data_IF_306939080179
#
_entry.id   IF_306939080179
#
_cell.length_a   1.000
_cell.length_b   1.000
_cell.length_c   1.000
_cell.angle_alpha   90.00
_cell.angle_beta   90.00
_cell.angle_gamma   90.00
#
_symmetry.space_group_name_H-M   'P 1'
#
loop_
_entity.id
_entity.type
_entity.pdbx_description
1 polymer ?
#
# COMPACT_ATOMS: atom_id res chain seq x y z
N UNK A 1 -15.92 21.15 -22.32
CA UNK A 1 -15.82 21.25 -20.91
C UNK A 1 -15.39 19.76 -20.50
N UNK A 2 -14.13 19.19 -19.96
CA UNK A 2 -13.47 18.00 -20.45
C UNK A 2 -13.71 17.35 -19.68
N UNK A 3 -14.74 15.81 -19.36
CA UNK A 3 -15.10 15.24 -18.83
C UNK A 3 -14.41 14.62 -17.51
N UNK A 4 -13.14 14.85 -17.71
CA UNK A 4 -12.17 14.46 -16.58
C UNK A 4 -12.35 15.32 -15.42
N UNK A 5 -12.65 16.62 -15.49
CA UNK A 5 -12.67 17.45 -14.37
C UNK A 5 -13.52 17.21 -13.73
N UNK A 6 -14.29 16.21 -13.64
CA UNK A 6 -15.74 16.20 -12.61
C UNK A 6 -15.51 15.24 -11.74
N UNK A 7 -14.32 14.74 -11.36
CA UNK A 7 -14.14 13.76 -10.34
C UNK A 7 -12.47 13.80 -10.21
N UNK A 8 -12.13 14.76 -8.91
CA UNK A 8 -11.22 14.55 -8.40
C UNK A 8 -11.42 14.29 -6.84
N UNK A 9 -10.43 13.31 -6.68
CA UNK A 9 -10.48 13.18 -5.29
C UNK A 9 -9.33 12.79 -4.47
N UNK A 10 -9.39 13.41 -3.26
CA UNK A 10 -7.97 13.92 -2.44
C UNK A 10 -7.87 12.45 -1.93
N UNK A 11 -6.23 11.75 -2.20
CA UNK A 11 -5.65 10.82 -2.11
C UNK A 11 -4.64 11.33 -1.11
N UNK A 12 -4.48 10.31 0.11
CA UNK A 12 -3.36 10.11 1.07
C UNK A 12 -2.32 8.96 0.69
N UNK A 13 -1.10 8.56 0.09
CA UNK A 13 -0.07 7.57 0.47
C UNK A 13 0.49 7.90 1.58
N UNK A 14 0.66 7.17 2.38
CA UNK A 14 1.24 6.86 3.39
C UNK A 14 2.21 5.36 3.72
N UNK A 15 3.28 5.33 3.73
CA UNK A 15 4.15 3.85 4.38
C UNK A 15 5.68 4.26 3.95
N UNK A 16 6.35 3.29 3.92
CA UNK A 16 7.85 3.05 4.05
C UNK A 16 8.45 1.83 3.12
N UNK A 17 8.74 1.63 2.15
CA UNK A 17 8.93 0.48 1.40
C UNK A 17 10.68 0.38 1.61
N UNK A 18 11.36 -0.70 2.02
CA UNK A 18 12.59 -1.39 2.44
C UNK A 18 13.66 -1.63 0.74
N UNK A 19 14.12 -1.24 0.68
CA UNK A 19 14.94 -1.97 -0.43
C UNK A 19 16.26 -2.51 -0.70
N UNK A 20 16.39 -2.93 -1.21
CA UNK A 20 17.72 -4.31 -1.48
C UNK A 20 19.05 -3.00 -1.00
N UNK A 21 20.44 -3.51 -0.35
CA UNK A 21 21.31 -2.42 -0.71
C UNK A 21 21.78 -2.99 -1.83
N UNK A 22 22.25 -1.32 -2.08
CA UNK A 22 22.98 -0.89 -3.56
C UNK A 22 21.66 -0.09 -4.45
N UNK A 23 20.72 -0.28 -4.43
CA UNK A 23 19.56 0.46 -5.25
C UNK A 23 20.01 1.87 -5.02
N UNK A 24 20.01 2.39 -6.19
CA UNK A 24 20.25 3.83 -6.55
C UNK A 24 19.07 4.64 -6.80
N UNK A 25 18.80 5.60 -6.40
CA UNK A 25 17.78 6.56 -6.38
C UNK A 25 17.52 6.64 -8.08
N UNK A 26 18.05 6.40 -9.39
CA UNK A 26 17.58 6.44 -10.44
C UNK A 26 16.57 5.09 -11.04
N UNK A 27 17.66 3.97 -10.02
CA UNK A 27 16.08 3.02 -10.14
C UNK A 27 14.58 3.06 -9.66
N UNK A 28 15.17 3.62 -8.11
CA UNK A 28 13.92 4.34 -8.10
C UNK A 28 12.45 4.59 -8.30
N UNK A 29 13.21 5.89 -9.00
CA UNK A 29 12.90 6.64 -10.03
C UNK A 29 12.04 5.97 -11.39
N UNK A 30 12.77 5.55 -11.56
CA UNK A 30 12.85 4.21 -13.39
C UNK A 30 11.28 3.39 -12.34
N UNK A 31 11.26 3.03 -11.63
CA UNK A 31 10.15 2.09 -10.85
C UNK A 31 9.01 2.99 -10.86
N UNK A 32 9.34 3.78 -10.72
CA UNK A 32 7.91 5.28 -9.85
C UNK A 32 7.65 6.08 -10.97
N UNK A 33 8.23 5.68 -12.63
CA UNK A 33 7.81 6.52 -13.29
C UNK A 33 6.06 6.99 -13.92
N UNK A 34 5.49 5.62 -13.80
CA UNK A 34 4.12 5.78 -14.02
C UNK A 34 3.46 6.39 -13.28
N UNK A 35 3.73 6.94 -11.31
CA UNK A 35 3.73 7.66 -10.98
C UNK A 35 4.12 8.97 -11.00
N UNK A 36 5.47 9.06 -11.29
CA UNK A 36 6.02 10.76 -11.14
C UNK A 36 5.18 11.14 -12.78
N UNK A 37 5.13 10.45 -13.97
CA UNK A 37 4.48 10.82 -15.09
C UNK A 37 3.38 11.28 -15.06
N UNK A 38 2.43 10.60 -14.17
CA UNK A 38 1.01 11.10 -13.28
C UNK A 38 0.72 12.29 -12.98
N UNK A 39 2.09 12.77 -12.11
CA UNK A 39 2.21 14.44 -11.76
C UNK A 39 3.05 15.30 -12.11
N UNK A 40 3.13 14.58 -13.82
CA UNK A 40 4.31 15.49 -14.72
C UNK A 40 5.30 16.21 -13.79
N UNK A 41 6.47 14.85 -12.90
CA UNK A 41 7.07 15.96 -12.81
C UNK A 41 8.49 14.52 -13.07
N UNK A 42 9.36 15.01 -12.93
CA UNK A 42 11.15 14.44 -13.61
C UNK A 42 11.49 13.18 -12.55
N UNK A 43 11.41 14.00 -11.38
CA UNK A 43 12.16 13.63 -9.95
C UNK A 43 11.55 13.44 -9.12
N UNK A 44 11.26 12.31 -8.02
CA UNK A 44 10.77 12.28 -6.82
C UNK A 44 10.73 13.51 -5.51
N UNK A 45 11.98 13.81 -6.14
CA UNK A 45 12.40 15.39 -5.10
C UNK A 45 11.61 16.77 -5.82
N UNK A 46 10.62 16.49 -6.97
CA UNK A 46 9.74 17.79 -7.56
C UNK A 46 8.36 17.25 -7.10
N UNK A 47 7.76 16.01 -6.36
CA UNK A 47 6.79 15.60 -5.64
C UNK A 47 6.14 16.47 -4.74
N UNK A 48 5.49 17.09 -4.65
CA UNK A 48 4.92 18.58 -3.96
C UNK A 48 3.48 17.49 -3.49
N UNK A 49 3.16 17.50 -2.03
CA UNK A 49 1.87 17.24 -1.81
C UNK A 49 1.17 18.28 -1.13
N UNK A 50 0.02 18.33 -1.04
CA UNK A 50 -0.90 19.35 -1.12
C UNK A 50 -0.85 19.97 0.74
N UNK A 51 -0.09 18.87 1.33
CA UNK A 51 0.01 19.29 2.50
C UNK A 51 1.43 19.53 3.17
N UNK A 52 1.28 21.11 3.40
CA UNK A 52 3.23 21.34 3.54
C UNK A 52 3.80 20.72 4.17
N UNK A 53 3.46 19.98 5.65
CA UNK A 53 4.06 19.76 6.22
C UNK A 53 4.75 18.08 6.14
N UNK A 54 3.92 17.88 4.81
CA UNK A 54 4.49 16.56 4.16
C UNK A 54 5.72 16.50 3.37
N UNK A 55 6.82 15.90 3.63
CA UNK A 55 7.54 15.42 3.27
C UNK A 55 7.79 14.67 1.33
N UNK A 56 6.25 14.44 1.09
CA UNK A 56 6.37 13.80 -0.01
C UNK A 56 6.45 12.22 -0.64
N UNK A 57 7.73 12.17 -1.46
CA UNK A 57 8.15 10.81 -1.49
C UNK A 57 9.75 11.30 -1.70
N UNK A 58 10.19 10.30 -0.40
CA UNK A 58 12.01 10.62 0.17
C UNK A 58 12.64 9.15 0.02
N UNK A 59 13.65 9.19 -0.75
CA UNK A 59 14.72 7.64 -0.59
C UNK A 59 15.80 8.30 0.03
N UNK A 60 15.98 7.46 1.40
CA UNK A 60 17.27 7.41 1.80
C UNK A 60 17.85 6.52 1.94
N UNK A 61 19.50 7.03 1.07
CA UNK A 61 20.39 5.89 0.60
C UNK A 61 20.94 5.01 1.74
N UNK A 62 20.88 5.73 2.56
CA UNK A 62 21.81 5.00 3.95
C UNK A 62 20.89 3.75 4.47
N UNK A 63 19.68 3.99 4.68
CA UNK A 63 18.63 3.61 5.27
C UNK A 63 18.13 2.55 4.36
N UNK A 64 18.17 2.69 3.03
CA UNK A 64 17.79 2.50 1.97
C UNK A 64 16.56 1.98 2.20
N UNK A 65 15.51 2.94 2.84
CA UNK A 65 13.93 3.04 2.95
C UNK A 65 13.90 4.49 1.61
N UNK A 66 12.64 3.87 1.04
CA UNK A 66 11.72 4.98 0.38
C UNK A 66 10.11 5.58 1.13
N UNK A 67 10.09 6.78 1.73
CA UNK A 67 9.20 6.98 2.66
C UNK A 67 7.93 7.39 1.85
N UNK A 68 6.99 7.18 1.80
CA UNK A 68 6.18 7.86 1.24
C UNK A 68 4.60 8.48 2.31
N UNK A 69 4.62 9.82 1.91
CA UNK A 69 3.74 10.94 2.65
C UNK A 69 3.35 11.63 2.16
N UNK A 70 2.35 11.72 1.23
CA UNK A 70 1.83 12.41 0.30
C UNK A 70 0.21 12.49 0.13
N UNK A 71 -0.16 13.80 -0.28
CA UNK A 71 -1.34 14.19 -0.77
C UNK A 71 -2.22 14.69 -1.42
N UNK A 72 -2.06 14.62 -2.55
CA UNK A 72 -3.25 15.23 -3.51
C UNK A 72 -4.23 14.70 -4.36
N UNK A 73 -4.57 15.97 -5.39
CA UNK A 73 -5.87 15.86 -5.81
C UNK A 73 -5.91 15.01 -7.09
N UNK A 74 -6.53 13.67 -7.30
CA UNK A 74 -6.52 13.11 -8.29
C UNK A 74 -7.18 12.60 -8.92
N UNK A 75 -7.08 12.08 -10.42
CA UNK A 75 -8.16 11.81 -11.33
C UNK A 75 -8.31 9.81 -11.18
N UNK A 76 -9.43 9.56 -11.82
CA UNK A 76 -9.43 8.18 -12.33
C UNK A 76 -8.46 7.31 -13.03
N UNK A 77 -7.52 7.64 -13.33
CA UNK A 77 -6.43 7.21 -13.60
C UNK A 77 -5.26 6.80 -12.47
N UNK A 78 -5.08 7.34 -11.40
CA UNK A 78 -4.43 7.49 -10.33
C UNK A 78 -3.88 6.17 -9.92
N UNK A 79 -5.26 5.44 -9.14
CA UNK A 79 -4.77 4.14 -8.55
C UNK A 79 -4.26 2.98 -9.87
N UNK A 80 -4.30 3.20 -11.18
CA UNK A 80 -3.72 2.57 -11.71
C UNK A 80 -2.19 2.52 -12.07
N UNK A 81 -2.27 3.99 -11.99
CA UNK A 81 -0.39 4.29 -12.42
C UNK A 81 0.44 4.03 -11.53
N UNK A 82 -0.48 4.49 -10.12
CA UNK A 82 0.28 4.12 -8.63
C UNK A 82 0.69 2.38 -8.26
N UNK A 83 -0.15 1.34 -8.87
CA UNK A 83 -0.31 0.19 -8.73
C UNK A 83 0.78 0.00 -9.83
N UNK A 84 0.62 0.20 -11.04
CA UNK A 84 1.97 -0.13 -12.18
C UNK A 84 3.77 0.45 -11.56
N UNK A 85 3.77 1.53 -10.81
CA UNK A 85 4.47 2.02 -10.37
C UNK A 85 5.00 1.06 -9.18
N UNK A 86 4.33 0.51 -8.20
CA UNK A 86 4.47 0.05 -7.25
C UNK A 86 4.87 -1.58 -7.88
N UNK A 87 4.29 -2.28 -8.65
CA UNK A 87 4.62 -3.31 -9.48
C UNK A 87 5.80 -3.40 -9.89
N UNK A 88 6.21 -2.17 -10.42
CA UNK A 88 7.80 -2.09 -11.08
C UNK A 88 8.52 -1.90 -9.96
N UNK A 89 8.49 -1.40 -8.65
CA UNK A 89 9.14 -1.62 -7.24
C UNK A 89 9.32 -2.37 -6.67
N UNK A 90 8.31 -3.64 -6.74
CA UNK A 90 8.36 -4.68 -6.07
C UNK A 90 9.51 -5.87 -5.88
N UNK A 91 10.34 -5.70 -6.99
CA UNK A 91 11.74 -6.67 -7.40
C UNK A 91 12.59 -5.65 -6.97
N UNK A 92 12.67 -4.17 -6.38
CA UNK A 92 14.26 -3.48 -5.47
C UNK A 92 13.62 -4.03 -4.56
N UNK A 93 12.49 -4.28 -3.74
CA UNK A 93 12.43 -4.10 -2.26
C UNK A 93 12.91 -5.29 -1.12
N UNK A 94 13.69 -4.55 -0.13
CA UNK A 94 14.24 -6.17 0.31
C UNK A 94 13.50 -7.35 1.18
N UNK A 95 12.09 -7.12 1.53
CA UNK A 95 10.83 -7.68 1.90
C UNK A 95 9.71 -6.74 2.11
N UNK A 96 8.51 -7.33 1.60
CA UNK A 96 7.17 -6.43 1.83
C UNK A 96 7.14 -5.63 2.97
N UNK A 97 5.96 -5.11 2.04
CA UNK A 97 5.77 -3.52 3.04
C UNK A 97 4.40 -2.89 2.83
N UNK A 98 3.50 -2.53 3.82
CA UNK A 98 2.11 -2.35 3.57
C UNK A 98 2.15 -0.47 3.36
N UNK A 99 1.56 -0.40 2.43
CA UNK A 99 1.07 1.30 2.07
C UNK A 99 0.01 1.53 2.15
N UNK A 100 -0.53 2.11 2.93
CA UNK A 100 -2.06 2.75 2.99
C UNK A 100 -2.45 3.72 2.00
N UNK A 101 -3.25 3.73 1.36
CA UNK A 101 -4.01 4.66 0.39
C UNK A 101 -5.39 5.35 1.06
N UNK A 102 -5.40 6.46 1.38
CA UNK A 102 -6.06 6.63 1.92
C UNK A 102 -7.30 7.99 0.65
N UNK A 103 -8.39 7.61 0.96
CA UNK A 103 -9.76 8.20 -0.42
C UNK A 103 -10.65 9.29 0.54
N UNK A 104 -10.31 10.59 0.45
CA UNK A 104 -11.68 11.43 0.93
C UNK A 104 -12.08 11.64 -0.01
N UNK A 105 -13.72 11.75 -0.07
CA UNK A 105 -14.60 11.97 -0.20
C UNK A 105 -15.41 13.31 -0.20
N UNK A 106 -16.13 13.88 -1.26
CA UNK A 106 -16.96 15.28 -1.29
C UNK A 106 -17.78 14.87 0.41
N UNK A 107 -18.42 13.65 0.32
CA UNK A 107 -19.60 13.62 1.15
C UNK A 107 -18.75 12.91 2.80
N UNK A 108 -17.40 13.60 2.89
CA UNK A 108 -17.02 13.09 4.17
C UNK A 108 -16.39 11.60 4.37
N UNK A 109 -16.69 10.98 3.55
CA UNK A 109 -16.44 9.15 3.85
C UNK A 109 -14.96 9.40 3.37
N UNK A 110 -14.65 8.54 4.42
CA UNK A 110 -12.98 8.21 4.04
C UNK A 110 -13.13 6.65 3.76
N UNK A 111 -12.04 6.30 2.75
CA UNK A 111 -11.91 5.17 2.08
C UNK A 111 -10.33 4.61 2.34
N UNK A 112 -10.14 3.64 3.36
CA UNK A 112 -9.02 2.79 3.46
C UNK A 112 -8.59 2.04 2.60
N UNK A 113 -7.28 1.91 1.55
CA UNK A 113 -6.83 0.65 1.11
C UNK A 113 -5.29 0.39 1.24
N UNK A 114 -5.49 -0.98 1.97
CA UNK A 114 -3.97 -1.45 1.90
C UNK A 114 -3.39 -1.58 0.61
N UNK A 115 -1.91 -0.87 0.69
CA UNK A 115 -1.12 -2.17 -0.75
C UNK A 115 0.01 -2.22 -0.08
N UNK A 116 -0.10 -3.46 -0.91
CA UNK A 116 1.49 -4.68 -0.50
C UNK A 116 2.49 -4.60 -1.69
N UNK A 117 3.72 -3.92 -1.08
CA UNK A 117 4.32 -3.92 -2.44
C UNK A 117 5.64 -4.93 -1.50
N UNK A 118 6.50 -5.42 -2.82
CA UNK A 118 7.07 -6.82 -1.97
C UNK A 118 8.06 -7.62 -3.03
N UNK A 119 9.31 -8.38 -2.85
CA UNK A 119 9.84 -8.90 -3.63
C UNK A 119 9.28 -10.26 -4.63
N UNK A 120 8.31 -11.01 -4.21
CA UNK A 120 7.70 -12.03 -4.72
C UNK A 120 6.08 -12.02 -3.70
N UNK A 121 5.09 -12.92 -4.50
CA UNK A 121 4.08 -13.19 -4.49
C UNK A 121 3.75 -13.68 -2.85
N UNK A 122 5.32 -14.40 -2.27
CA UNK A 122 4.83 -15.20 -1.52
C UNK A 122 5.36 -14.11 -0.15
N UNK A 123 6.27 -13.52 -0.49
CA UNK A 123 6.42 -12.14 0.64
C UNK A 123 5.33 -11.45 1.22
N UNK A 124 4.55 -10.77 0.09
CA UNK A 124 3.25 -10.62 -0.51
C UNK A 124 2.37 -11.08 0.54
N UNK A 125 2.17 -12.19 0.36
CA UNK A 125 0.95 -13.16 1.36
C UNK A 125 1.77 -13.46 2.49
N UNK A 126 2.70 -13.68 2.94
CA UNK A 126 3.10 -13.13 4.31
C UNK A 126 2.93 -12.40 4.98
N UNK A 127 3.32 -11.34 4.38
CA UNK A 127 3.29 -9.71 5.11
C UNK A 127 1.61 -9.29 4.89
N UNK A 128 0.50 -9.80 4.38
CA UNK A 128 -0.76 -9.98 4.29
C UNK A 128 -1.54 -10.57 5.55
N UNK A 129 -1.11 -11.62 6.09
CA UNK A 129 -1.15 -12.75 7.10
C UNK A 129 -0.69 -11.99 8.34
N UNK A 130 0.53 -11.62 8.40
CA UNK A 130 0.73 -11.16 9.48
C UNK A 130 0.23 -9.46 9.74
N UNK A 131 -0.62 -9.04 9.01
CA UNK A 131 -1.60 -7.51 9.15
C UNK A 131 -2.63 -7.88 9.67
N UNK A 132 -3.68 -8.90 9.25
CA UNK A 132 -4.60 -9.54 9.99
C UNK A 132 -4.57 -10.18 10.81
N UNK A 133 -3.75 -10.64 11.16
CA UNK A 133 -2.84 -11.30 12.46
C UNK A 133 -3.14 -10.72 13.63
N UNK A 134 -2.42 -9.26 13.72
CA UNK A 134 -2.04 -7.92 14.23
C UNK A 134 -3.51 -7.43 14.47
N UNK A 135 -3.98 -7.17 13.34
CA UNK A 135 -5.09 -6.36 13.43
C UNK A 135 -6.32 -7.24 14.13
N UNK A 136 -6.88 -8.80 13.79
CA UNK A 136 -7.30 -9.45 14.93
C UNK A 136 -7.44 -9.30 16.13
N UNK A 137 -5.72 -9.50 16.56
CA UNK A 137 -5.05 -9.57 17.82
C UNK A 137 -5.72 -8.41 18.73
N UNK A 138 -5.40 -7.19 18.16
CA UNK A 138 -5.93 -5.84 18.71
C UNK A 138 -7.46 -5.77 18.63
N UNK A 139 -8.22 -6.60 17.53
CA UNK A 139 -9.71 -6.27 17.88
C UNK A 139 -10.39 -6.99 18.89
N UNK A 140 -9.52 -7.80 18.99
CA UNK A 140 -10.20 -9.17 19.65
C UNK A 140 -9.46 -9.33 21.28
N UNK A 141 -8.42 -9.02 21.88
CA UNK A 141 -7.47 -9.36 22.79
C UNK A 141 -8.12 -8.38 24.40
N UNK A 142 -8.99 -7.20 24.15
CA UNK A 142 -9.93 -6.53 25.12
C UNK A 142 -11.31 -7.27 25.43
N UNK A 143 -11.87 -8.07 24.74
CA UNK A 143 -12.98 -8.73 24.58
C UNK A 143 -12.86 -10.42 25.10
N UNK A 144 -12.07 -10.94 24.94
CA UNK A 144 -11.53 -12.60 24.90
C UNK A 144 -10.42 -12.73 25.44
N UNK A 145 -9.99 -13.65 26.12
CA UNK A 145 -9.09 -14.50 26.57
C UNK A 145 -8.10 -15.32 25.74
N UNK A 146 -6.50 -15.07 25.98
CA UNK A 146 -5.47 -15.98 24.92
C UNK A 146 -6.17 -16.87 23.75
N UNK A 147 -6.55 -17.71 24.64
CA UNK A 147 -7.05 -19.16 24.21
C UNK A 147 -8.06 -18.83 22.85
N UNK A 148 -9.20 -17.91 23.12
CA UNK A 148 -9.96 -17.51 21.97
C UNK A 148 -9.12 -16.66 20.92
N UNK A 149 -8.37 -15.37 21.35
CA UNK A 149 -7.56 -15.03 20.37
C UNK A 149 -7.01 -16.02 19.50
N UNK A 150 -6.20 -16.59 20.16
CA UNK A 150 -5.44 -18.20 19.33
C UNK A 150 -6.02 -18.75 18.41
N UNK A 151 -7.48 -19.61 18.58
CA UNK A 151 -8.43 -20.00 17.83
C UNK A 151 -8.74 -19.56 16.44
N UNK A 152 -9.05 -17.93 16.56
CA UNK A 152 -9.74 -17.20 15.58
C UNK A 152 -8.32 -17.33 14.48
N UNK A 153 -7.46 -16.91 15.19
CA UNK A 153 -5.67 -16.19 14.89
C UNK A 153 -5.26 -17.56 13.82
N UNK A 154 -5.59 -18.84 14.48
CA UNK A 154 -5.42 -20.36 13.55
C UNK A 154 -6.39 -20.33 12.86
N UNK A 155 -7.52 -20.24 12.63
CA UNK A 155 -8.64 -20.47 11.67
C UNK A 155 -8.31 -19.59 10.87
N UNK A 156 -7.99 -17.94 10.99
CA UNK A 156 -7.14 -17.02 9.79
C UNK A 156 -6.45 -17.39 8.73
N UNK A 157 -5.02 -18.12 10.06
CA UNK A 157 -3.97 -18.74 9.00
C UNK A 157 -4.17 -19.96 8.39
N UNK A 158 -5.33 -20.65 8.76
CA UNK A 158 -5.06 -21.94 8.12
C UNK A 158 -6.32 -21.68 6.66
N UNK A 159 -6.97 -20.30 6.26
CA UNK A 159 -7.68 -19.87 5.03
C UNK A 159 -6.34 -19.08 4.32
N UNK A 160 -5.55 -18.13 5.02
CA UNK A 160 -4.05 -17.83 4.02
C UNK A 160 -3.70 -19.43 3.52
N UNK A 161 -3.14 -20.36 4.01
CA UNK A 161 -2.87 -21.19 3.66
C UNK A 161 -3.35 -22.01 2.74
N UNK A 162 -4.98 -21.89 2.48
CA UNK A 162 -5.63 -23.03 1.48
C UNK A 162 -5.80 -21.71 0.37
N UNK A 163 -6.02 -20.77 0.64
CA UNK A 163 -5.57 -19.63 -0.77
C UNK A 163 -4.24 -19.60 -1.19
N UNK A 164 -3.05 -19.79 -0.57
CA UNK A 164 -2.04 -20.06 -1.11
C UNK A 164 -1.89 -21.16 -2.16
N UNK A 165 -2.40 -22.13 -1.79
CA UNK A 165 -2.46 -23.65 -2.37
C UNK A 165 -3.43 -23.31 -3.25
N UNK A 166 -4.17 -22.48 -3.40
CA UNK A 166 -5.21 -22.80 -5.00
C UNK A 166 -4.61 -21.36 -5.68
N UNK A 167 -3.74 -20.69 -5.38
CA UNK A 167 -2.93 -19.81 -6.89
C UNK A 167 -2.31 -20.69 -7.99
N UNK A 168 -2.45 -20.40 -9.08
CA UNK A 168 -1.68 -21.09 -9.82
C UNK A 168 -0.14 -20.30 -10.48
N UNK A 169 0.21 -21.31 -11.00
CA UNK A 169 1.90 -21.56 -10.63
C UNK A 169 2.49 -20.14 -11.14
N UNK A 170 1.70 -18.95 -11.39
CA UNK A 170 2.64 -17.60 -11.55
C UNK A 170 3.01 -17.03 -10.37
N UNK A 171 3.51 -17.40 -9.64
CA UNK A 171 4.43 -17.44 -8.09
C UNK A 171 5.65 -16.39 -8.36
N UNK A 172 5.91 -16.14 -9.64
CA UNK A 172 7.47 -15.50 -9.13
C UNK A 172 7.07 -13.89 -9.97
N UNK A 173 6.06 -13.57 -9.77
CA UNK A 173 5.88 -12.17 -10.64
C UNK A 173 5.57 -11.26 -9.16
N UNK A 174 6.47 -10.24 -9.03
CA UNK A 174 5.98 -8.93 -7.67
C UNK A 174 5.21 -8.09 -7.98
N UNK A 175 4.07 -8.74 -7.22
CA UNK A 175 2.52 -8.13 -7.66
C UNK A 175 2.28 -6.88 -6.77
N UNK A 176 1.87 -5.95 -7.00
CA UNK A 176 1.25 -4.36 -6.21
C UNK A 176 -0.33 -5.94 -6.04
N UNK A 177 -0.88 -5.80 -5.49
CA UNK A 177 -2.10 -6.33 -5.31
C UNK A 177 -3.36 -5.34 -4.31
N UNK A 178 -4.17 -5.32 -4.99
CA UNK A 178 -4.77 -4.07 -4.18
C UNK A 178 -5.39 -5.10 -3.32
N UNK A 179 -5.92 -4.53 -2.20
CA UNK A 179 -6.32 -5.16 -1.17
C UNK A 179 -7.90 -5.39 -1.07
N UNK A 180 -8.59 -6.29 -1.00
CA UNK A 180 -9.82 -6.92 -1.27
C UNK A 180 -10.66 -5.56 -0.62
N UNK A 181 -11.85 -5.22 -1.95
CA UNK A 181 -12.79 -4.49 -1.59
C UNK A 181 -13.03 -3.76 -0.04
N UNK A 182 -12.89 -2.68 0.13
CA UNK A 182 -13.02 -1.96 1.53
C UNK A 182 -14.09 -2.52 2.23
N UNK A 183 -13.85 -2.72 3.14
CA UNK A 183 -14.85 -2.71 4.20
C UNK A 183 -15.22 -1.27 4.56
N UNK A 184 -16.52 -0.44 4.87
CA UNK A 184 -16.58 0.84 5.63
C UNK A 184 -16.15 0.37 7.13
N UNK A 185 -15.46 0.46 7.78
CA UNK A 185 -15.15 0.73 9.14
C UNK A 185 -16.20 2.47 9.67
N UNK A 186 -17.09 1.85 9.87
CA UNK A 186 -18.06 2.50 10.73
C UNK A 186 -17.30 2.81 12.46
N UNK A 187 -16.46 4.08 12.09
CA UNK A 187 -16.00 4.51 13.52
C UNK A 187 -17.17 5.44 13.61
N UNK A 188 -18.01 4.97 14.41
CA UNK A 188 -19.16 5.49 15.04
C UNK A 188 -18.68 4.74 16.72
N UNK A 189 -17.71 5.81 17.13
CA UNK A 189 -17.06 5.29 18.79
C UNK A 189 -16.95 7.10 19.55
N UNK A 190 -18.22 6.98 19.75
CA UNK A 190 -18.62 8.40 21.34
C UNK A 190 -17.36 8.51 21.91
#
# INVERSE_FOLDING_TARGET
MDPELKMRMEVHVHGTAFLCKGVHLTQVEHALRPWLDYLEVDTIEKVQSLEREEPGIRFDVKEQALDMCWTGEVGRSFQARLTEAFQALGPLTEYASEITLTSYHDNGKEEFQQIFIGPSAEAIHEIRRQCVEEDLGALLSPHFDKTRVDQVANMVNQMFDDEWKRRPVEKDAAVATPALQPHPRNRHLH
#
